data_IF_723701571735
#
_entry.id   IF_723701571735
#
_cell.length_a   1.000
_cell.length_b   1.000
_cell.length_c   1.000
_cell.angle_alpha   90.00
_cell.angle_beta   90.00
_cell.angle_gamma   90.00
#
_symmetry.space_group_name_H-M   'P 1'
#
loop_
_entity.id
_entity.type
_entity.pdbx_description
1 polymer ?
#
# COMPACT_ATOMS: atom_id res chain seq x y z
N UNK A 1 27.22 17.35 -1.62
CA UNK A 1 26.94 16.07 -2.32
C UNK A 1 25.33 15.87 -2.33
N UNK A 2 25.27 15.55 -3.12
CA UNK A 2 23.19 15.10 -3.96
C UNK A 2 23.26 14.35 -3.21
N UNK A 3 22.02 13.46 -2.97
CA UNK A 3 21.21 12.08 -2.28
C UNK A 3 21.37 11.89 -3.85
N UNK A 4 21.93 11.02 -4.28
CA UNK A 4 21.76 9.95 -5.22
C UNK A 4 21.04 9.18 -4.92
N UNK A 5 19.43 9.06 -5.31
CA UNK A 5 18.38 8.35 -4.94
C UNK A 5 18.69 7.49 -5.64
N UNK A 6 18.45 6.06 -5.24
CA UNK A 6 18.41 4.85 -5.53
C UNK A 6 17.37 4.76 -6.86
N UNK A 7 17.75 5.21 -7.95
CA UNK A 7 16.77 5.01 -9.16
C UNK A 7 16.13 3.69 -9.37
N UNK A 8 15.36 3.24 -8.56
CA UNK A 8 14.72 2.01 -8.50
C UNK A 8 13.66 2.16 -9.46
N UNK A 9 13.33 1.24 -10.73
CA UNK A 9 12.18 1.81 -11.65
C UNK A 9 11.07 1.90 -10.82
N UNK A 10 9.87 2.77 -11.04
CA UNK A 10 8.26 2.45 -10.53
C UNK A 10 8.05 1.46 -11.08
N UNK A 11 7.74 0.90 -9.79
CA UNK A 11 6.28 0.05 -10.06
C UNK A 11 4.84 0.53 -10.13
N UNK A 12 4.13 -0.32 -11.09
CA UNK A 12 2.39 0.30 -11.07
C UNK A 12 1.90 -0.56 -9.14
N UNK A 13 1.10 0.24 -9.04
CA UNK A 13 0.14 -0.68 -7.75
C UNK A 13 -0.22 -1.99 -7.61
N UNK A 14 -0.46 -2.22 -9.23
CA UNK A 14 -0.31 -3.64 -9.51
C UNK A 14 0.25 -4.76 -8.94
N UNK A 15 1.36 -4.28 -9.69
CA UNK A 15 2.98 -5.02 -9.77
C UNK A 15 3.39 -5.27 -8.11
N UNK A 16 3.08 -3.79 -7.39
CA UNK A 16 3.66 -4.10 -5.70
C UNK A 16 2.84 -5.22 -5.19
N UNK A 17 1.04 -5.44 -5.51
CA UNK A 17 0.47 -6.65 -5.35
C UNK A 17 0.81 -7.60 -5.50
N UNK A 18 1.53 -7.92 -6.84
CA UNK A 18 1.79 -9.12 -7.34
C UNK A 18 3.00 -10.04 -6.43
N UNK A 19 3.96 -8.80 -6.03
CA UNK A 19 4.93 -8.73 -5.87
C UNK A 19 4.99 -9.46 -4.29
N UNK A 20 3.92 -8.56 -3.15
CA UNK A 20 3.63 -8.94 -2.04
C UNK A 20 2.84 -10.25 -1.77
N UNK A 21 1.85 -10.94 -2.57
CA UNK A 21 1.63 -12.09 -3.04
C UNK A 21 0.20 -12.16 -1.75
N UNK A 22 -0.56 -13.33 -1.36
CA UNK A 22 -1.02 -13.67 -0.39
C UNK A 22 -1.09 -12.81 0.76
N UNK A 23 -0.79 -12.30 0.99
CA UNK A 23 0.26 -11.27 2.96
C UNK A 23 -0.71 -10.38 2.89
N UNK A 24 -1.96 -10.42 3.04
CA UNK A 24 -2.92 -10.24 3.61
C UNK A 24 -4.06 -9.94 4.97
N UNK A 25 -4.02 -9.36 5.31
CA UNK A 25 -4.85 -9.50 6.91
C UNK A 25 -6.30 -9.67 6.75
N UNK A 26 -7.02 -10.22 7.47
CA UNK A 26 -8.43 -10.29 7.54
C UNK A 26 -8.97 -8.96 8.73
N UNK A 27 -10.12 -8.52 8.36
CA UNK A 27 -10.53 -7.07 9.26
C UNK A 27 -11.32 -7.49 9.57
N UNK A 28 -12.16 -7.70 10.57
CA UNK A 28 -13.98 -7.43 10.52
C UNK A 28 -14.33 -6.58 11.36
N UNK A 29 -15.29 -6.14 11.12
CA UNK A 29 -15.58 -4.59 11.74
C UNK A 29 -17.66 -4.90 12.76
N UNK A 30 -17.56 -5.74 12.34
CA UNK A 30 -18.90 -6.52 12.97
C UNK A 30 -18.94 -7.85 12.94
N UNK A 31 -19.53 -8.95 14.17
CA UNK A 31 -19.33 -9.51 14.60
C UNK A 31 -21.27 -9.61 14.69
N UNK A 32 -22.18 -10.84 13.70
CA UNK A 32 -23.54 -10.60 14.02
C UNK A 32 -23.83 -12.15 14.12
N UNK A 33 -25.11 -12.37 14.35
CA UNK A 33 -25.74 -13.84 14.50
C UNK A 33 -25.76 -14.54 13.08
N UNK A 34 -26.04 -13.51 12.06
CA UNK A 34 -26.14 -14.21 10.66
C UNK A 34 -24.31 -14.56 10.21
N UNK A 35 -23.39 -13.59 10.34
CA UNK A 35 -22.80 -13.51 9.75
C UNK A 35 -21.61 -12.66 10.37
N UNK A 36 -19.93 -12.99 9.92
CA UNK A 36 -19.19 -11.66 10.80
C UNK A 36 -18.71 -11.16 8.88
N UNK A 37 -18.88 -9.55 9.40
CA UNK A 37 -18.33 -8.95 7.60
C UNK A 37 -17.11 -8.57 8.25
N UNK A 38 -16.38 -9.14 7.24
CA UNK A 38 -14.97 -9.12 7.01
C UNK A 38 -14.62 -8.52 5.61
N UNK A 39 -13.33 -7.98 5.57
CA UNK A 39 -12.63 -8.01 4.30
C UNK A 39 -10.85 -8.32 4.65
N UNK A 40 -10.34 -8.68 3.22
CA UNK A 40 -8.64 -8.86 3.26
C UNK A 40 -8.37 -7.66 2.85
N UNK A 41 -7.14 -7.26 3.41
CA UNK A 41 -6.27 -6.33 3.02
C UNK A 41 -4.81 -6.28 3.13
N UNK A 42 -4.26 -5.84 2.19
CA UNK A 42 -2.35 -5.96 2.32
C UNK A 42 -1.75 -4.84 2.59
N UNK A 43 -1.27 -4.56 3.66
CA UNK A 43 -0.22 -3.31 4.08
C UNK A 43 1.02 -2.96 3.44
N UNK A 44 1.39 -2.16 2.76
CA UNK A 44 2.88 -2.35 2.29
C UNK A 44 3.18 -0.96 2.54
N UNK A 45 4.61 -0.86 2.53
CA UNK A 45 5.51 0.65 2.78
C UNK A 45 5.60 0.55 1.20
N UNK A 46 5.80 1.65 0.91
CA UNK A 46 5.72 2.02 -0.67
C UNK A 46 6.66 3.32 -0.81
N UNK A 47 7.64 3.97 -1.52
CA UNK A 47 8.15 5.13 -2.26
C UNK A 47 7.02 5.78 -3.18
N UNK A 48 6.44 6.93 -3.05
CA UNK A 48 6.09 7.46 -4.50
C UNK A 48 6.97 7.85 -5.20
N UNK A 49 6.81 7.41 -6.62
CA UNK A 49 7.15 7.56 -7.68
C UNK A 49 6.58 9.08 -8.76
N UNK A 50 6.48 9.48 -8.27
CA UNK A 50 5.15 10.28 -8.91
C UNK A 50 6.08 12.03 -8.93
N UNK A 51 5.58 13.08 -9.50
CA UNK A 51 5.91 13.74 -10.22
C UNK A 51 6.86 15.22 -9.42
N UNK A 52 5.90 14.78 -7.98
CA UNK A 52 6.89 15.75 -7.06
C UNK A 52 6.61 15.29 -5.53
N UNK A 53 6.98 14.11 -4.78
CA UNK A 53 6.55 13.83 -3.65
C UNK A 53 8.12 14.71 -2.60
N UNK A 54 7.18 15.48 -1.64
CA UNK A 54 8.13 15.87 -0.40
C UNK A 54 9.02 15.33 -0.10
N UNK A 55 10.31 15.50 -0.36
CA UNK A 55 11.75 14.82 0.25
C UNK A 55 11.60 15.16 2.10
N UNK A 56 12.28 14.69 2.80
CA UNK A 56 12.47 14.26 4.17
C UNK A 56 13.54 15.59 4.28
N UNK A 57 14.15 15.78 5.36
CA UNK A 57 14.84 16.45 5.64
C UNK A 57 16.30 16.00 5.08
N UNK A 58 16.70 14.39 5.08
CA UNK A 58 17.46 13.87 4.56
C UNK A 58 17.52 14.09 3.25
N UNK A 59 16.62 14.35 2.75
CA UNK A 59 16.15 14.26 1.01
C UNK A 59 15.98 13.06 0.28
N UNK A 60 15.49 12.00 1.22
CA UNK A 60 14.88 10.74 0.78
C UNK A 60 13.04 10.74 0.74
N UNK A 61 12.79 10.35 -0.75
CA UNK A 61 11.19 10.32 -0.05
C UNK A 61 10.98 9.55 0.87
N UNK A 62 9.92 10.18 1.68
CA UNK A 62 9.28 9.02 2.84
C UNK A 62 7.89 7.96 1.93
N UNK A 63 8.54 6.73 3.27
CA UNK A 63 7.70 5.58 2.97
C UNK A 63 6.29 6.14 3.27
N UNK A 64 5.30 5.32 2.28
CA UNK A 64 3.73 5.98 2.75
C UNK A 64 3.02 4.38 2.94
N UNK A 65 2.26 4.52 3.67
CA UNK A 65 0.79 2.96 3.42
C UNK A 65 -0.13 3.17 2.71
N UNK A 66 0.35 2.03 1.54
CA UNK A 66 -0.21 1.45 0.73
C UNK A 66 -1.41 0.29 1.48
N UNK A 67 -2.52 0.83 1.07
CA UNK A 67 -3.60 0.14 1.77
C UNK A 67 -4.24 -0.92 0.50
N UNK A 68 -4.40 -1.62 0.43
CA UNK A 68 -5.26 -2.87 -0.40
C UNK A 68 -6.00 -3.71 -0.19
N UNK A 69 -7.51 -3.30 -0.94
CA UNK A 69 -8.36 -4.41 -0.44
C UNK A 69 -8.21 -5.91 -1.47
N UNK A 70 -7.77 -7.24 -1.10
CA UNK A 70 -7.95 -7.96 -1.45
C UNK A 70 -9.08 -8.03 -2.52
N UNK A 71 -8.95 -9.05 -3.85
CA UNK A 71 -10.24 -9.29 -4.50
C UNK A 71 -11.05 -10.20 -3.80
N UNK A 72 -12.14 -10.42 -3.08
CA UNK A 72 -12.63 -11.89 -2.82
C UNK A 72 -13.39 -12.01 -3.83
N UNK A 73 -14.20 -11.22 -5.06
CA UNK A 73 -14.50 -12.02 -6.15
C UNK A 73 -14.73 -11.44 -7.64
N UNK A 74 -13.96 -10.22 -7.75
CA UNK A 74 -14.32 -9.36 -8.89
C UNK A 74 -12.57 -9.00 -9.54
N UNK A 75 -11.77 -9.66 -9.26
CA UNK A 75 -10.42 -10.02 -10.20
C UNK A 75 -9.47 -8.03 -9.36
N UNK A 76 -10.12 -7.30 -9.43
CA UNK A 76 -9.86 -5.89 -9.60
C UNK A 76 -9.49 -5.73 -8.03
N UNK A 77 -7.97 -4.84 -7.67
CA UNK A 77 -7.44 -4.82 -6.53
C UNK A 77 -8.24 -2.91 -6.08
N UNK A 78 -8.97 -2.48 -5.18
CA UNK A 78 -9.09 -0.93 -4.24
C UNK A 78 -7.99 -0.85 -3.62
N UNK A 79 -7.56 0.59 -4.05
CA UNK A 79 -5.88 0.98 -3.39
C UNK A 79 -6.74 2.51 -2.63
N UNK A 80 -5.85 2.23 -1.59
CA UNK A 80 -5.59 3.82 -0.55
C UNK A 80 -4.60 3.87 -0.07
N UNK A 81 -3.88 5.14 -0.73
CA UNK A 81 -2.74 5.80 -0.16
C UNK A 81 -2.68 6.76 1.04
N UNK A 82 -1.89 6.49 1.94
CA UNK A 82 -2.25 6.96 3.54
C UNK A 82 -0.64 7.76 3.47
N UNK A 83 -0.26 8.50 4.00
CA UNK A 83 0.63 9.37 4.66
C UNK A 83 1.21 8.57 5.52
N UNK A 84 2.25 8.30 6.42
CA UNK A 84 2.34 7.44 8.06
C UNK A 84 1.60 8.29 8.80
N UNK A 85 0.59 7.67 9.40
CA UNK A 85 0.72 7.82 10.73
C UNK A 85 2.01 7.97 11.81
N UNK A 86 1.79 8.87 12.53
CA UNK A 86 3.67 9.58 13.78
C UNK A 86 3.21 8.67 14.61
#
# INVERSE_FOLDING_TARGET
MRPQGSRTRPLSLREHMLAAGRRGRAVTWRKGSRAAMSSHFVLLRVRLAGRRPQPACDGTIPLVWLIAQWPEDQGEYRFVVRPGAA
#
